data_IF_866493227619
#
_entry.id   IF_866493227619
#
_cell.length_a   1.000
_cell.length_b   1.000
_cell.length_c   1.000
_cell.angle_alpha   90.00
_cell.angle_beta   90.00
_cell.angle_gamma   90.00
#
_symmetry.space_group_name_H-M   'P 1'
#
loop_
_entity.id
_entity.type
_entity.pdbx_description
1 polymer ?
#
# COMPACT_ATOMS: atom_id res chain seq x y z
N UNK A 1 3.50 -11.15 -20.93
CA UNK A 1 4.40 -11.35 -19.65
C UNK A 1 3.38 -11.45 -18.46
N UNK A 2 2.95 -12.35 -17.48
CA UNK A 2 1.84 -11.86 -16.50
C UNK A 2 3.54 -11.43 -15.25
N UNK A 3 2.60 -10.43 -14.92
CA UNK A 3 3.45 -9.67 -13.78
C UNK A 3 3.43 -10.42 -12.52
N UNK A 4 4.78 -10.67 -11.85
CA UNK A 4 4.40 -11.47 -10.94
C UNK A 4 4.11 -10.49 -9.50
N UNK A 5 3.07 -10.73 -8.64
CA UNK A 5 2.47 -9.99 -7.59
C UNK A 5 2.89 -10.72 -6.32
N UNK A 6 3.81 -10.23 -5.79
CA UNK A 6 3.85 -10.76 -4.70
C UNK A 6 3.13 -10.14 -3.23
N UNK A 7 3.26 -11.19 -2.00
CA UNK A 7 2.00 -9.80 -1.06
C UNK A 7 3.09 -8.89 -0.14
N UNK A 8 2.65 -8.10 0.07
CA UNK A 8 3.19 -6.54 1.14
C UNK A 8 3.68 -7.29 2.48
N UNK A 9 4.94 -7.20 2.63
CA UNK A 9 4.81 -7.32 4.25
C UNK A 9 4.19 -6.67 4.83
N UNK A 10 4.14 -6.81 6.43
CA UNK A 10 3.64 -5.89 7.42
C UNK A 10 4.44 -4.24 7.09
N UNK A 11 6.07 -4.16 7.10
CA UNK A 11 6.69 -3.10 6.69
C UNK A 11 5.80 -2.37 5.82
N UNK A 12 5.92 -2.82 4.39
CA UNK A 12 5.77 -2.97 3.11
C UNK A 12 3.94 -1.96 2.90
N UNK A 13 3.41 -1.98 3.51
CA UNK A 13 2.06 -1.58 4.02
C UNK A 13 2.15 -0.15 4.45
N UNK A 14 2.96 0.28 4.92
CA UNK A 14 2.77 1.75 5.73
C UNK A 14 3.42 2.82 3.78
N UNK A 15 4.26 1.92 3.23
CA UNK A 15 5.05 2.11 2.08
C UNK A 15 4.63 2.28 0.80
N UNK A 16 4.97 0.94 0.81
CA UNK A 16 4.13 0.41 -0.64
C UNK A 16 2.98 0.20 -1.06
N UNK A 17 2.36 -0.07 0.40
CA UNK A 17 0.84 0.08 0.16
C UNK A 17 0.05 1.40 0.06
N UNK A 18 0.84 2.71 -0.12
CA UNK A 18 0.33 4.05 0.18
C UNK A 18 0.99 4.27 -1.59
N UNK A 19 1.53 3.43 -2.35
CA UNK A 19 2.25 3.55 -3.60
C UNK A 19 3.24 5.34 -3.37
N UNK A 20 4.04 4.84 -2.11
CA UNK A 20 5.23 5.49 -2.08
C UNK A 20 6.38 4.95 -2.50
N UNK A 21 7.08 5.36 -3.29
CA UNK A 21 7.97 5.30 -3.69
C UNK A 21 9.08 5.80 -3.26
N UNK A 22 9.68 7.16 -2.18
CA UNK A 22 10.18 7.64 -2.02
C UNK A 22 9.66 8.73 -1.44
N UNK A 23 10.48 10.19 -1.30
CA UNK A 23 10.09 11.37 -1.34
C UNK A 23 11.62 12.41 -1.21
N UNK A 24 10.93 13.34 -1.30
CA UNK A 24 12.40 14.70 -1.20
C UNK A 24 11.37 15.83 -0.16
N UNK A 25 12.55 16.63 0.72
CA UNK A 25 12.10 17.69 1.04
C UNK A 25 11.55 19.03 0.50
N UNK A 26 10.83 19.70 0.39
CA UNK A 26 10.51 20.84 -0.59
C UNK A 26 11.03 21.89 -0.45
N UNK A 27 11.27 23.40 -0.70
CA UNK A 27 11.76 24.22 0.00
C UNK A 27 11.04 24.97 1.53
N UNK A 28 9.96 24.94 2.02
CA UNK A 28 10.27 24.72 3.24
C UNK A 28 11.13 23.58 4.05
N UNK A 29 11.16 22.64 4.16
CA UNK A 29 11.44 21.40 4.36
C UNK A 29 10.82 20.69 4.83
N UNK A 30 9.89 20.52 4.77
CA UNK A 30 8.56 19.98 4.48
C UNK A 30 8.46 18.41 3.57
N UNK A 31 8.59 17.38 4.20
CA UNK A 31 8.40 15.66 3.61
C UNK A 31 7.40 15.48 2.83
N UNK A 32 7.61 15.55 1.29
CA UNK A 32 6.95 15.34 0.38
C UNK A 32 6.80 13.67 -0.25
N UNK A 33 5.89 12.66 -0.49
CA UNK A 33 6.13 11.73 -0.73
C UNK A 33 6.33 11.97 -2.37
N UNK A 34 6.89 11.12 -2.81
CA UNK A 34 6.92 10.07 -4.14
C UNK A 34 6.27 9.63 -4.61
N UNK A 35 5.52 9.27 -5.34
CA UNK A 35 4.58 8.26 -5.73
C UNK A 35 4.25 7.80 -6.78
N UNK A 36 4.36 6.32 -7.00
CA UNK A 36 4.23 5.39 -8.23
C UNK A 36 3.27 5.86 -9.18
N UNK A 37 3.33 5.43 -10.62
CA UNK A 37 2.54 5.31 -11.35
C UNK A 37 0.97 4.94 -11.04
N UNK A 38 -0.16 5.71 -11.85
CA UNK A 38 -1.37 5.39 -11.36
C UNK A 38 -1.92 4.00 -11.85
N UNK A 39 -3.13 3.36 -11.56
CA UNK A 39 -3.24 1.74 -11.86
C UNK A 39 -2.57 0.87 -11.18
N UNK A 40 -1.74 1.04 -10.89
CA UNK A 40 -0.58 -0.35 -9.96
C UNK A 40 -1.43 -0.79 -8.78
N UNK A 41 -0.79 -2.38 -8.74
CA UNK A 41 -1.68 -3.46 -7.90
C UNK A 41 -0.93 -3.79 -6.75
N UNK A 42 -1.47 -3.66 -5.82
CA UNK A 42 -1.20 -4.03 -3.84
C UNK A 42 -1.49 -5.62 -4.25
N UNK A 43 -0.97 -6.65 -3.43
CA UNK A 43 -1.62 -7.54 -2.75
C UNK A 43 -1.21 -7.41 -1.30
N UNK A 44 -2.19 -7.87 -0.60
CA UNK A 44 -2.28 -7.35 0.90
C UNK A 44 -2.72 -8.71 1.21
N UNK A 45 -2.01 -9.69 2.12
CA UNK A 45 -2.22 -10.81 2.80
C UNK A 45 -2.26 -10.90 4.65
N UNK A 46 -2.52 -10.56 5.17
CA UNK A 46 -2.11 -10.55 6.15
C UNK A 46 -2.80 -12.05 6.99
N UNK A 47 -2.80 -11.82 8.15
CA UNK A 47 -2.64 -12.82 8.96
C UNK A 47 -4.45 -12.87 9.28
N UNK A 48 -5.12 -14.07 10.03
CA UNK A 48 -6.47 -13.37 10.47
C UNK A 48 -6.35 -12.85 11.39
N UNK A 49 -5.50 -13.03 12.46
CA UNK A 49 -5.48 -11.90 13.74
C UNK A 49 -5.53 -10.50 13.66
N UNK A 50 -5.09 -10.08 12.25
CA UNK A 50 -4.54 -8.81 12.26
C UNK A 50 -5.56 -8.44 11.34
N UNK A 51 -6.27 -8.95 10.38
CA UNK A 51 -7.00 -8.79 9.16
C UNK A 51 -7.35 -7.20 9.45
N UNK A 52 -8.04 -7.12 10.10
CA UNK A 52 -8.94 -5.70 10.70
C UNK A 52 -7.96 -4.34 10.58
N UNK A 53 -6.64 -4.75 11.27
CA UNK A 53 -6.13 -3.71 11.59
C UNK A 53 -5.40 -3.39 10.20
N UNK A 54 -4.78 -4.58 9.27
CA UNK A 54 -4.66 -4.18 7.28
C UNK A 54 -5.70 -3.90 7.36
N UNK A 55 -6.55 -3.96 7.42
CA UNK A 55 -8.07 -3.30 6.44
C UNK A 55 -8.05 -1.83 6.60
N UNK A 56 -8.20 -1.71 7.95
CA UNK A 56 -7.65 -0.04 8.61
C UNK A 56 -6.81 0.55 7.71
N UNK A 57 -5.51 0.86 7.18
CA UNK A 57 -4.27 0.77 6.83
C UNK A 57 -4.49 1.09 5.32
N UNK A 58 -4.86 -0.19 4.84
CA UNK A 58 -5.42 -0.24 3.47
C UNK A 58 -6.64 0.84 3.20
N UNK A 59 -7.50 1.25 3.94
CA UNK A 59 -8.29 2.50 3.68
C UNK A 59 -7.72 3.60 3.81
N UNK A 60 -6.65 3.80 4.79
CA UNK A 60 -6.10 5.13 4.81
C UNK A 60 -5.22 5.09 3.38
N UNK A 61 -4.89 4.14 2.59
CA UNK A 61 -4.16 4.35 1.73
C UNK A 61 -5.00 4.94 0.54
N UNK A 62 -6.27 3.79 0.17
CA UNK A 62 -7.37 4.34 -0.57
C UNK A 62 -8.00 5.76 -0.69
N UNK A 63 -7.67 6.09 0.23
CA UNK A 63 -8.76 7.85 0.62
C UNK A 63 -7.16 8.20 0.44
N UNK A 64 -6.35 7.98 0.24
CA UNK A 64 -5.28 9.29 -0.24
C UNK A 64 -4.67 9.01 -1.75
N UNK A 65 -5.23 7.48 -1.99
CA UNK A 65 -4.45 6.97 -3.38
C UNK A 65 -6.14 6.56 -4.06
N UNK A 66 -7.42 7.39 -4.82
CA UNK A 66 -7.97 6.35 -5.12
C UNK A 66 -7.73 5.41 -6.27
N UNK A 67 -6.31 5.62 -7.42
CA UNK A 67 -5.74 5.84 -8.83
C UNK A 67 -5.40 4.25 -8.53
N UNK A 68 -5.20 3.68 -6.89
CA UNK A 68 -4.25 2.23 -7.10
C UNK A 68 -5.17 1.49 -7.01
N UNK A 69 -5.04 0.14 -7.39
CA UNK A 69 -5.97 -1.10 -6.70
C UNK A 69 -5.18 -1.80 -5.70
N UNK A 70 -6.18 -2.02 -5.14
CA UNK A 70 -5.73 -3.23 -3.59
C UNK A 70 -6.59 -4.45 -3.82
N UNK A 71 -5.89 -5.73 -3.55
CA UNK A 71 -6.35 -7.04 -3.62
C UNK A 71 -6.23 -7.46 -2.00
N UNK A 72 -6.63 -7.84 -1.22
CA UNK A 72 -6.72 -8.66 0.20
C UNK A 72 -7.30 -9.61 -0.23
N UNK A 73 -6.16 -10.90 0.37
CA UNK A 73 -6.28 -12.24 0.22
C UNK A 73 -6.41 -13.02 1.85
N UNK A 74 -7.62 -12.53 2.66
CA UNK A 74 -7.76 -13.43 4.06
C UNK A 74 -7.64 -15.12 3.32
N UNK A 75 -7.08 -15.30 4.20
CA UNK A 75 -6.72 -16.95 4.71
C UNK A 75 -8.31 -17.15 5.72
N UNK A 76 -9.15 -18.07 5.46
CA UNK A 76 -10.19 -18.58 6.37
C UNK A 76 -9.26 -19.80 6.97
N UNK A 77 -10.00 -19.47 8.25
CA UNK A 77 -9.10 -20.41 9.22
C UNK A 77 -10.06 -21.94 9.29
#
# INVERSE_FOLDING_TARGET
>A
MQPKLEALTPEEWHVEGHGITGGELDKHEIWKPTHEPSGKLHLWAPAPAIADATLEELLKAQHKRTDTFHVVCLREL
#
